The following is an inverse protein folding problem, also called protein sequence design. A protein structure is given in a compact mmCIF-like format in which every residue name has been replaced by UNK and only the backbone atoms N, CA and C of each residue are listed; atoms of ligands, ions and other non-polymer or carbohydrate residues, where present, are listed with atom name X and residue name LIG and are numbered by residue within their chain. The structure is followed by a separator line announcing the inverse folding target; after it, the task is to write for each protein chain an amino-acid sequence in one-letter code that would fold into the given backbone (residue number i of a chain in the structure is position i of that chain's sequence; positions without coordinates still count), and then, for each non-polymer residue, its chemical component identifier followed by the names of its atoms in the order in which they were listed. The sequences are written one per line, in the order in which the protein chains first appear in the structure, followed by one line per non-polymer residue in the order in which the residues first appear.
data_IF_673295871364
#
_entry.id   IF_673295871364
#
_cell.length_a   1.000
_cell.length_b   1.000
_cell.length_c   1.000
_cell.angle_alpha   90.00
_cell.angle_beta   90.00
_cell.angle_gamma   90.00
#
_symmetry.space_group_name_H-M   'P 1'
#
loop_
_entity.id
_entity.type
_entity.pdbx_description
1 polymer ?
2 non-polymer ?
3 non-polymer ?
4 non-polymer ?
5 non-polymer ?
6 water ?
#
# COMPACT_ATOMS: atom_id res chain seq x y z
N UNK A 1 6.22 3.86 -7.49
CA UNK A 1 5.03 3.02 -7.75
C UNK A 1 3.90 3.39 -6.84
N UNK A 2 2.67 3.23 -7.32
CA UNK A 2 1.49 3.56 -6.56
C UNK A 2 1.22 2.36 -5.65
N UNK A 3 0.98 2.67 -4.38
CA UNK A 3 0.64 1.67 -3.36
C UNK A 3 -0.57 2.08 -2.57
N UNK A 4 -1.20 1.07 -1.95
CA UNK A 4 -2.31 1.27 -1.05
C UNK A 4 -1.78 1.03 0.36
N UNK A 5 -1.81 2.03 1.24
CA UNK A 5 -1.32 1.85 2.62
C UNK A 5 -2.32 1.07 3.45
N UNK A 6 -1.85 0.00 4.08
CA UNK A 6 -2.67 -0.78 5.00
C UNK A 6 -2.50 -0.32 6.44
N UNK A 7 -1.43 0.42 6.70
CA UNK A 7 -1.07 0.88 8.02
C UNK A 7 -0.40 2.23 7.87
N UNK A 8 -0.47 3.07 8.88
CA UNK A 8 0.30 4.29 8.89
C UNK A 8 1.79 3.98 8.88
N UNK A 9 2.53 4.78 8.13
CA UNK A 9 3.98 4.74 8.13
C UNK A 9 4.43 6.19 8.24
N UNK A 10 4.91 6.55 9.44
CA UNK A 10 5.26 7.95 9.71
C UNK A 10 6.19 8.51 8.66
N UNK A 11 5.82 9.66 8.12
CA UNK A 11 6.64 10.29 7.10
C UNK A 11 6.41 9.87 5.68
N UNK A 12 5.59 8.84 5.47
CA UNK A 12 5.34 8.30 4.15
C UNK A 12 3.89 8.18 3.77
N UNK A 13 3.04 7.72 4.68
CA UNK A 13 1.64 7.55 4.31
C UNK A 13 0.78 7.12 5.47
N UNK A 14 -0.54 7.23 5.28
CA UNK A 14 -1.51 6.90 6.30
C UNK A 14 -2.38 5.79 5.79
N UNK A 15 -2.84 4.93 6.70
CA UNK A 15 -3.72 3.84 6.35
C UNK A 15 -4.84 4.33 5.45
N UNK A 16 -5.07 3.65 4.34
CA UNK A 16 -6.16 4.00 3.43
C UNK A 16 -5.76 4.84 2.24
N UNK A 17 -4.63 5.55 2.35
CA UNK A 17 -4.14 6.36 1.25
C UNK A 17 -3.65 5.51 0.08
N UNK A 18 -3.88 6.01 -1.11
CA UNK A 18 -3.32 5.45 -2.32
C UNK A 18 -2.40 6.51 -2.90
N UNK A 19 -1.12 6.20 -2.99
CA UNK A 19 -0.17 7.20 -3.44
C UNK A 19 1.11 6.60 -3.92
N UNK A 20 1.85 7.41 -4.66
CA UNK A 20 3.10 7.00 -5.21
C UNK A 20 4.21 7.08 -4.17
N UNK A 21 5.05 6.05 -4.18
CA UNK A 21 6.25 6.01 -3.35
C UNK A 21 7.43 5.48 -4.17
N UNK A 22 8.64 5.65 -3.64
CA UNK A 22 9.83 5.07 -4.24
C UNK A 22 9.71 3.57 -4.39
N UNK A 23 10.08 3.06 -5.56
CA UNK A 23 9.97 1.63 -5.84
C UNK A 23 10.74 0.79 -4.83
N UNK A 24 11.97 1.19 -4.53
CA UNK A 24 12.79 0.47 -3.55
C UNK A 24 12.21 0.40 -2.17
N UNK A 25 11.55 1.46 -1.78
CA UNK A 25 10.97 1.57 -0.48
C UNK A 25 9.76 0.65 -0.39
N UNK A 26 8.94 0.66 -1.43
CA UNK A 26 7.83 -0.28 -1.50
C UNK A 26 8.31 -1.73 -1.44
N UNK A 27 9.27 -2.05 -2.29
CA UNK A 27 9.69 -3.45 -2.43
C UNK A 27 10.38 -4.00 -1.17
N UNK A 28 11.29 -3.21 -0.63
CA UNK A 28 12.13 -3.68 0.46
C UNK A 28 11.57 -3.49 1.86
N UNK A 29 10.56 -2.63 1.97
CA UNK A 29 9.99 -2.31 3.28
C UNK A 29 8.46 -2.46 3.31
N UNK A 30 7.73 -1.67 2.53
CA UNK A 30 6.29 -1.69 2.68
C UNK A 30 5.70 -3.06 2.41
N UNK A 31 6.03 -3.64 1.27
CA UNK A 31 5.43 -4.92 0.90
C UNK A 31 5.95 -6.01 1.83
N UNK A 32 7.25 -5.94 2.14
CA UNK A 32 7.90 -6.95 2.99
C UNK A 32 7.30 -7.02 4.38
N UNK A 33 6.81 -5.89 4.88
CA UNK A 33 6.27 -5.78 6.25
C UNK A 33 4.75 -5.73 6.31
N UNK A 34 4.09 -5.85 5.15
CA UNK A 34 2.62 -5.78 5.12
C UNK A 34 2.06 -4.40 5.51
N UNK A 35 2.81 -3.36 5.17
CA UNK A 35 2.38 -2.00 5.46
C UNK A 35 1.62 -1.40 4.28
N UNK A 36 1.82 -1.95 3.08
CA UNK A 36 1.12 -1.50 1.88
C UNK A 36 1.12 -2.63 0.89
N UNK A 37 0.24 -2.52 -0.11
CA UNK A 37 0.22 -3.44 -1.22
C UNK A 37 0.24 -2.64 -2.52
N UNK A 38 0.64 -3.28 -3.60
CA UNK A 38 0.71 -2.59 -4.87
C UNK A 38 -0.69 -2.13 -5.31
N UNK A 39 -0.81 -0.92 -5.82
CA UNK A 39 -2.10 -0.38 -6.24
C UNK A 39 -2.23 -0.88 -7.69
N UNK A 40 -2.93 -1.99 -7.83
CA UNK A 40 -3.28 -2.54 -9.13
C UNK A 40 -4.79 -2.67 -9.09
N UNK A 41 -5.46 -2.66 -10.25
CA UNK A 41 -6.91 -2.83 -10.18
C UNK A 41 -7.36 -4.11 -9.46
N UNK A 42 -6.64 -5.21 -9.67
CA UNK A 42 -6.94 -6.47 -8.96
C UNK A 42 -6.81 -6.35 -7.46
N UNK A 43 -5.81 -5.61 -7.01
CA UNK A 43 -5.59 -5.43 -5.59
C UNK A 43 -6.62 -4.52 -4.98
N UNK A 44 -6.96 -3.45 -5.68
CA UNK A 44 -7.99 -2.57 -5.14
C UNK A 44 -9.29 -3.30 -4.99
N UNK A 45 -9.63 -4.09 -6.00
CA UNK A 45 -10.86 -4.85 -5.95
C UNK A 45 -10.84 -5.84 -4.79
N UNK A 46 -9.74 -6.56 -4.64
CA UNK A 46 -9.63 -7.50 -3.56
C UNK A 46 -9.68 -6.84 -2.19
N UNK A 47 -9.04 -5.67 -2.04
CA UNK A 47 -9.01 -5.00 -0.77
C UNK A 47 -10.41 -4.50 -0.37
N UNK A 48 -11.21 -4.05 -1.33
CA UNK A 48 -12.55 -3.57 -1.01
C UNK A 48 -13.38 -4.74 -0.47
N UNK A 49 -13.18 -5.94 -1.03
CA UNK A 49 -13.84 -7.12 -0.50
C UNK A 49 -13.41 -7.41 0.89
N UNK A 50 -12.12 -7.31 1.15
CA UNK A 50 -11.59 -7.67 2.44
C UNK A 50 -12.02 -6.64 3.50
N UNK A 51 -12.19 -5.38 3.10
CA UNK A 51 -12.76 -4.35 4.00
C UNK A 51 -14.22 -4.63 4.30
N UNK A 52 -14.99 -5.03 3.29
CA UNK A 52 -16.37 -5.47 3.50
C UNK A 52 -16.39 -6.90 4.00
X LIG B 1 -3.02 7.55 11.57
X LIG C 1 8.54 1.97 -10.92
X LIG D 1 -4.97 -8.48 1.12
X LIG E 1 -1.31 11.74 3.82
X LIG F 1 0.60 11.14 4.70
X LIG G 1 7.05 0.49 -10.72
X LIG H 1 -4.02 8.67 10.02
X LIG I 1 -2.40 9.23 12.72
X LIG J 1 -4.10 -8.10 -0.58
X LIG J 1 -4.40 -7.73 -1.85
X LIG J 1 -3.31 -7.97 -2.61
X LIG J 1 -2.34 -8.47 -1.84
X LIG J 1 -2.84 -8.57 -0.56
X LIG K 1 3.49 12.70 11.07
X LIG K 1 4.12 12.36 10.04
X LIG K 1 2.63 13.61 11.10
X LIG K 1 3.81 11.97 12.35
#
# INVERSE_FOLDING_TARGET
MKVIFLKDVKGKGKKGEIKNVADGYANNFLFKQALAIEATPANLKALEAQKQ
ZN ZN
ZN ZN
ZN ZN
ZN ZN
CL CL
CL CL
CL CL
CL CL
IMD N1 C2 N3 C4 C5
ACY C O OXT CH3
#
